data_IF_711810719557
#
_entry.id   IF_711810719557
#
_cell.length_a   1.000
_cell.length_b   1.000
_cell.length_c   1.000
_cell.angle_alpha   90.00
_cell.angle_beta   90.00
_cell.angle_gamma   90.00
#
_symmetry.space_group_name_H-M   'P 1'
#
loop_
_entity.id
_entity.type
_entity.pdbx_description
1 polymer ?
#
# COMPACT_ATOMS: atom_id res chain seq x y z
N UNK A 1 -0.45 -7.86 -14.16
CA UNK A 1 -1.96 -7.45 -13.34
C UNK A 1 -1.86 -6.31 -14.31
N UNK A 2 -1.56 -5.71 -14.83
CA UNK A 2 -1.34 -4.05 -15.84
C UNK A 2 -1.27 -4.41 -17.13
N UNK A 3 -0.89 -5.64 -17.76
CA UNK A 3 -1.12 -6.43 -18.94
C UNK A 3 -1.07 -7.96 -19.12
N UNK A 4 -1.71 -7.96 -20.05
CA UNK A 4 -2.13 -9.29 -21.02
C UNK A 4 -0.98 -9.99 -21.97
N UNK A 5 -1.16 -11.28 -22.54
CA UNK A 5 -0.43 -11.34 -23.68
C UNK A 5 -0.74 -10.74 -24.15
N UNK A 6 0.94 -10.36 -24.83
CA UNK A 6 1.17 -9.14 -25.97
C UNK A 6 0.92 -7.68 -25.92
N UNK A 7 0.79 -7.34 -24.81
CA UNK A 7 0.83 -6.11 -24.34
C UNK A 7 -0.36 -5.01 -24.85
N UNK A 8 -1.14 -5.37 -25.25
CA UNK A 8 -2.70 -5.23 -26.08
C UNK A 8 -3.82 -4.33 -24.51
N UNK A 9 -3.55 -4.91 -23.65
CA UNK A 9 -4.76 -5.58 -22.88
C UNK A 9 -4.30 -4.10 -21.47
N UNK A 10 -4.98 -2.94 -22.11
CA UNK A 10 -5.37 -2.03 -21.16
C UNK A 10 -5.91 -1.86 -19.81
N UNK A 11 -5.59 -3.05 -19.10
CA UNK A 11 -5.76 -3.62 -17.45
C UNK A 11 -6.19 -2.81 -16.66
N UNK A 12 -5.01 -1.68 -16.48
CA UNK A 12 -4.90 -0.41 -15.16
C UNK A 12 -5.50 0.63 -15.38
N UNK A 13 -4.97 1.02 -17.09
CA UNK A 13 -5.19 2.58 -17.46
C UNK A 13 -5.32 2.42 -18.78
N UNK A 14 -6.14 3.22 -19.26
CA UNK A 14 -6.38 3.83 -20.88
C UNK A 14 -5.22 4.49 -21.26
N UNK A 15 -3.99 5.22 -20.15
CA UNK A 15 -3.15 5.75 -20.38
C UNK A 15 -1.42 4.91 -20.30
N UNK A 16 -2.06 3.89 -19.57
CA UNK A 16 -0.80 2.78 -19.66
C UNK A 16 -0.71 2.25 -21.43
N UNK A 17 0.25 2.21 -21.70
CA UNK A 17 0.14 1.47 -23.43
C UNK A 17 0.66 0.11 -23.03
N UNK A 18 -0.21 -0.74 -22.78
CA UNK A 18 0.44 -2.31 -22.28
C UNK A 18 1.94 -2.79 -23.10
N UNK A 19 2.35 -3.30 -21.89
CA UNK A 19 3.39 -4.13 -22.48
C UNK A 19 3.61 -5.82 -21.99
N UNK A 20 3.52 -6.04 -22.91
CA UNK A 20 3.93 -7.93 -22.21
C UNK A 20 4.81 -8.23 -21.34
N UNK A 21 4.03 -8.71 -19.97
CA UNK A 21 5.28 -8.57 -19.22
C UNK A 21 5.44 -10.24 -19.33
N UNK A 22 6.10 -10.75 -19.82
CA UNK A 22 6.34 -12.20 -20.08
C UNK A 22 7.80 -12.55 -19.07
N UNK A 23 8.76 -11.59 -18.46
CA UNK A 23 9.95 -11.90 -17.67
C UNK A 23 10.07 -10.27 -16.92
N UNK A 24 11.03 -10.79 -16.19
CA UNK A 24 11.60 -10.05 -15.25
C UNK A 24 12.27 -8.35 -15.35
N UNK A 25 12.78 -8.65 -16.49
CA UNK A 25 13.54 -7.63 -16.75
C UNK A 25 12.70 -6.54 -17.96
N UNK A 26 11.38 -7.10 -18.61
CA UNK A 26 10.27 -6.28 -19.22
C UNK A 26 9.25 -5.99 -17.99
N UNK A 27 9.29 -5.94 -16.72
CA UNK A 27 8.59 -5.92 -15.35
C UNK A 27 9.67 -4.14 -15.03
N UNK A 28 10.81 -4.74 -15.30
CA UNK A 28 11.63 -3.40 -14.52
C UNK A 28 11.62 -2.21 -15.52
N UNK A 29 11.32 -2.42 -16.90
CA UNK A 29 11.30 -0.89 -17.74
C UNK A 29 10.13 -0.38 -17.72
N UNK A 30 9.10 -1.63 -17.65
CA UNK A 30 7.70 -0.84 -17.90
C UNK A 30 7.11 -0.24 -16.44
N UNK A 31 7.80 -0.79 -15.27
CA UNK A 31 7.16 -0.25 -14.07
C UNK A 31 7.88 1.40 -14.20
N UNK A 32 8.24 1.77 -14.24
CA UNK A 32 8.27 3.52 -14.77
C UNK A 32 7.50 4.01 -15.59
N UNK A 33 7.03 3.07 -16.77
CA UNK A 33 5.77 3.83 -17.11
C UNK A 33 4.36 4.01 -16.73
N UNK A 34 4.20 2.35 -15.99
CA UNK A 34 3.19 2.08 -15.53
C UNK A 34 3.09 3.50 -14.13
N UNK A 35 4.22 3.05 -13.42
CA UNK A 35 3.92 4.40 -12.55
C UNK A 35 2.95 6.40 -13.00
N UNK A 36 4.26 6.37 -14.20
CA UNK A 36 3.85 7.41 -14.76
C UNK A 36 2.39 7.71 -15.39
N UNK A 37 1.74 6.43 -15.45
CA UNK A 37 0.25 6.74 -15.82
C UNK A 37 -0.81 6.82 -14.60
N UNK A 38 -0.09 6.74 -13.47
CA UNK A 38 -0.89 6.96 -12.45
C UNK A 38 -0.36 8.46 -11.84
N UNK A 39 -1.61 9.66 -11.75
CA UNK A 39 -1.72 10.68 -11.18
C UNK A 39 -1.48 10.78 -9.83
N UNK A 40 -0.08 10.10 -9.40
CA UNK A 40 0.21 10.57 -8.01
C UNK A 40 0.39 12.16 -7.56
N UNK A 41 -0.22 12.18 -6.74
CA UNK A 41 0.47 14.05 -6.36
C UNK A 41 1.34 13.52 -5.06
N UNK A 42 2.60 13.71 -5.43
CA UNK A 42 3.73 13.30 -4.89
C UNK A 42 4.02 14.28 -3.81
N UNK A 43 3.41 15.43 -3.41
CA UNK A 43 3.90 16.63 -2.87
C UNK A 43 2.93 16.82 -1.57
N UNK A 44 1.93 15.42 -0.93
CA UNK A 44 1.45 15.12 0.21
C UNK A 44 2.46 14.37 1.11
N UNK A 45 2.59 14.92 2.38
CA UNK A 45 3.40 14.22 3.55
C UNK A 45 2.54 13.15 3.68
N UNK A 46 3.14 11.84 3.53
CA UNK A 46 2.32 10.58 3.49
C UNK A 46 2.10 10.57 5.57
N UNK A 47 0.95 10.99 5.97
CA UNK A 47 0.41 10.40 7.41
C UNK A 47 -0.12 9.18 7.85
N UNK A 48 0.08 8.60 9.18
CA UNK A 48 -0.10 7.63 9.08
C UNK A 48 -1.68 7.04 8.46
N UNK A 49 -2.59 7.58 8.88
CA UNK A 49 -3.83 7.76 8.37
C UNK A 49 -3.78 7.05 6.98
N UNK A 50 -3.69 8.05 6.58
CA UNK A 50 -3.28 7.46 4.63
C UNK A 50 -2.87 5.83 4.56
N UNK A 51 -1.78 5.80 4.80
CA UNK A 51 -1.11 4.39 4.75
C UNK A 51 -2.38 3.65 5.14
N UNK A 52 -3.20 3.61 6.61
CA UNK A 52 -3.90 2.58 7.08
C UNK A 52 -4.96 2.54 6.27
N UNK A 53 -5.72 4.36 5.76
CA UNK A 53 -6.61 3.76 4.55
C UNK A 53 -6.25 2.92 3.33
N UNK A 54 -5.39 3.44 2.87
CA UNK A 54 -4.38 2.44 1.98
C UNK A 54 -4.59 0.92 1.66
N UNK A 55 -4.24 0.47 3.12
CA UNK A 55 -3.88 -1.24 3.10
C UNK A 55 -5.91 -1.59 3.41
N UNK A 56 -6.26 -0.44 3.90
CA UNK A 56 -8.14 -1.13 3.91
C UNK A 56 -8.55 -0.82 2.91
N UNK A 57 -8.59 -0.33 2.10
CA UNK A 57 -8.41 -0.26 0.37
C UNK A 57 -8.23 -1.66 -0.76
N UNK A 58 -6.73 -1.67 0.09
CA UNK A 58 -6.49 -2.33 -0.74
C UNK A 58 -6.89 -3.77 0.04
N UNK A 59 -7.57 -4.25 1.06
CA UNK A 59 -8.17 -5.49 1.62
C UNK A 59 -9.87 -5.14 1.46
N UNK A 60 -10.34 -4.40 1.11
CA UNK A 60 -11.67 -4.21 0.76
C UNK A 60 -11.76 -4.79 -1.31
N UNK A 61 -10.37 -4.11 -1.69
CA UNK A 61 -10.92 -4.52 -3.40
C UNK A 61 -10.28 -6.04 -3.32
N UNK A 62 -9.97 -6.95 -2.53
CA UNK A 62 -9.89 -8.28 -2.83
C UNK A 62 -11.04 -8.78 -3.04
N UNK A 63 -10.86 -9.67 -3.99
CA UNK A 63 -12.06 -10.41 -4.31
C UNK A 63 -11.66 -12.00 -3.74
N UNK A 64 -13.03 -12.85 -2.89
CA UNK A 64 -13.01 -13.43 -2.31
C UNK A 64 -14.05 -14.64 -3.36
N UNK A 65 -13.84 -15.57 -3.45
CA UNK A 65 -14.41 -16.45 -4.36
C UNK A 65 -14.18 -17.81 -3.60
N UNK A 66 -15.44 -18.42 -3.63
CA UNK A 66 -15.55 -20.42 -3.47
C UNK A 66 -14.99 -21.08 -4.15
N UNK A 67 -13.32 -22.07 -3.60
CA UNK A 67 -12.94 -23.12 -4.43
C UNK A 67 -13.16 -24.30 -3.57
N UNK A 68 -12.84 -25.89 -3.90
CA UNK A 68 -13.56 -26.61 -3.45
C UNK A 68 -13.30 -26.85 -1.85
N UNK A 69 -12.28 -26.67 -1.23
CA UNK A 69 -12.06 -26.54 0.17
C UNK A 69 -11.33 -25.35 0.74
N UNK A 70 -11.43 -24.36 -0.01
CA UNK A 70 -10.58 -23.25 0.13
C UNK A 70 -10.94 -21.96 -0.23
N UNK A 71 -10.93 -20.72 0.16
CA UNK A 71 -11.58 -19.90 -0.72
C UNK A 71 -9.96 -19.00 -1.22
N UNK A 72 -10.74 -18.74 -2.06
CA UNK A 72 -9.99 -18.27 -3.69
C UNK A 72 -9.71 -16.71 -3.60
N UNK A 73 -8.67 -16.14 -3.08
CA UNK A 73 -8.46 -14.71 -2.24
C UNK A 73 -7.78 -14.09 -3.71
N UNK A 74 -7.93 -12.95 -4.23
CA UNK A 74 -7.24 -12.29 -5.60
C UNK A 74 -7.67 -10.72 -5.33
N UNK A 75 -6.26 -9.91 -5.91
CA UNK A 75 -6.24 -8.62 -6.22
C UNK A 75 -6.54 -8.53 -7.95
N UNK A 76 -7.32 -8.03 -9.03
CA UNK A 76 -7.51 -7.70 -10.10
C UNK A 76 -8.04 -8.93 -10.68
N UNK A 77 -8.35 -9.03 -12.22
CA UNK A 77 -9.17 -9.85 -12.81
C UNK A 77 -8.92 -11.10 -13.30
N UNK A 78 -9.66 -12.07 -13.01
CA UNK A 78 -9.51 -13.46 -13.51
C UNK A 78 -10.66 -13.56 -14.02
N UNK A 79 -10.93 -14.88 -15.08
CA UNK A 79 -12.23 -15.62 -15.70
C UNK A 79 -12.45 -16.69 -15.35
N UNK A 80 -11.70 -17.39 -14.30
CA UNK A 80 -11.61 -18.75 -13.84
C UNK A 80 -10.54 -18.88 -13.01
N UNK A 81 -10.77 -17.79 -11.93
CA UNK A 81 -10.05 -17.94 -10.66
C UNK A 81 -8.34 -17.88 -10.74
N UNK A 82 -8.02 -18.55 -11.72
CA UNK A 82 -6.36 -18.05 -12.04
C UNK A 82 -5.74 -16.87 -12.31
N UNK A 83 -4.60 -16.48 -11.88
CA UNK A 83 -3.69 -15.75 -11.90
C UNK A 83 -2.45 -15.74 -12.88
N UNK A 84 -2.70 -16.35 -14.00
CA UNK A 84 -1.58 -16.76 -15.28
C UNK A 84 -1.42 -15.77 -15.38
N UNK A 85 -1.48 -14.79 -15.52
CA UNK A 85 -1.13 -13.30 -16.79
C UNK A 85 -1.53 -13.37 -18.06
N UNK A 86 -2.43 -14.16 -18.00
CA UNK A 86 -3.25 -14.57 -19.72
C UNK A 86 -4.30 -13.08 -20.18
N UNK A 87 -5.37 -13.31 -21.00
CA UNK A 87 -6.37 -12.43 -21.03
C UNK A 87 -6.98 -12.64 -20.26
N UNK A 88 -7.75 -11.83 -19.34
CA UNK A 88 -8.67 -11.58 -18.20
C UNK A 88 -8.18 -12.68 -16.79
N UNK A 89 -6.86 -12.62 -16.68
CA UNK A 89 -6.11 -13.46 -15.72
C UNK A 89 -5.23 -12.96 -15.24
N UNK A 90 -5.57 -11.17 -15.21
CA UNK A 90 -4.56 -10.17 -14.65
C UNK A 90 -4.78 -10.12 -13.26
N UNK A 91 -4.43 -10.72 -12.57
CA UNK A 91 -4.33 -10.65 -10.97
C UNK A 91 -3.52 -11.11 -10.15
N UNK A 92 -3.44 -10.90 -9.47
CA UNK A 92 -1.98 -11.32 -7.62
C UNK A 92 -3.33 -12.12 -6.62
N UNK A 93 -2.29 -13.66 -6.62
CA UNK A 93 -3.00 -14.94 -5.75
C UNK A 93 -2.70 -14.65 -4.43
N UNK A 94 -3.87 -13.90 -3.48
CA UNK A 94 -3.35 -14.28 -2.17
C UNK A 94 -4.19 -15.38 -1.08
N UNK A 95 -4.69 -16.27 -2.42
CA UNK A 95 -5.27 -17.62 -1.31
C UNK A 95 -4.42 -17.89 -0.23
N UNK A 96 -2.91 -17.97 -0.05
CA UNK A 96 -2.81 -18.66 0.82
C UNK A 96 -2.79 -18.18 2.07
N UNK A 97 -2.69 -16.48 2.29
CA UNK A 97 -2.97 -15.54 3.49
C UNK A 97 -4.42 -15.71 4.01
N UNK A 98 -5.54 -16.63 3.57
CA UNK A 98 -7.15 -16.23 3.55
C UNK A 98 -7.31 -17.93 3.34
N UNK A 99 -6.84 -18.85 3.80
CA UNK A 99 -7.03 -19.74 3.89
C UNK A 99 -8.05 -20.09 5.19
N UNK A 100 -9.08 -21.04 4.86
CA UNK A 100 -9.78 -21.48 6.10
C UNK A 100 -9.33 -22.25 6.96
N UNK A 101 -8.68 -23.40 6.67
CA UNK A 101 -7.97 -24.53 7.57
C UNK A 101 -6.75 -23.68 8.44
N UNK A 102 -5.79 -22.93 7.40
CA UNK A 102 -4.67 -22.32 8.05
C UNK A 102 -4.62 -20.95 7.49
N UNK A 103 -5.16 -19.58 8.16
CA UNK A 103 -5.48 -18.89 7.76
C UNK A 103 -3.84 -17.86 8.15
N UNK A 104 -2.80 -17.57 7.11
CA UNK A 104 -1.36 -17.25 7.43
C UNK A 104 -1.47 -15.50 7.97
N UNK A 105 -1.28 -15.43 9.08
CA UNK A 105 -1.04 -13.90 9.49
C UNK A 105 -0.83 -12.85 8.13
N UNK A 106 -1.48 -11.71 7.81
CA UNK A 106 -1.40 -10.59 6.69
C UNK A 106 0.36 -10.16 7.26
N UNK A 107 0.38 -10.03 8.47
CA UNK A 107 1.68 -9.47 9.44
C UNK A 107 3.03 -10.47 7.92
N UNK A 108 2.73 -11.50 7.44
CA UNK A 108 4.22 -12.55 7.09
C UNK A 108 4.31 -11.62 5.33
N UNK A 109 3.31 -11.17 5.05
CA UNK A 109 3.08 -10.54 3.59
C UNK A 109 4.36 -9.36 3.59
N UNK A 110 5.46 -9.51 3.36
CA UNK A 110 6.28 -8.36 3.54
C UNK A 110 6.11 -6.78 3.30
N UNK A 111 5.55 -6.55 2.13
CA UNK A 111 5.23 -5.16 1.70
C UNK A 111 4.24 -4.63 2.59
N UNK A 112 3.50 -5.40 3.26
CA UNK A 112 1.88 -4.99 4.11
C UNK A 112 2.15 -4.53 5.58
N UNK A 113 3.45 -5.54 5.82
CA UNK A 113 4.11 -5.18 7.38
C UNK A 113 4.91 -4.11 7.16
N UNK A 114 5.85 -3.47 6.14
CA UNK A 114 6.72 -2.43 5.73
C UNK A 114 5.78 -1.47 6.01
N UNK A 115 4.54 -1.31 5.32
CA UNK A 115 3.54 -0.17 5.20
C UNK A 115 2.83 -0.38 6.92
N UNK A 116 2.67 -1.52 7.02
CA UNK A 116 2.23 -0.94 8.86
C UNK A 116 3.24 -0.36 9.94
N UNK A 117 4.47 -1.29 9.69
CA UNK A 117 5.97 -0.13 10.09
C UNK A 117 5.98 0.97 10.01
N UNK A 118 5.88 1.72 8.79
CA UNK A 118 6.19 2.78 8.60
C UNK A 118 5.06 3.85 9.44
N UNK A 119 3.31 3.53 9.08
CA UNK A 119 2.29 4.02 9.79
C UNK A 119 2.96 4.44 11.29
N UNK A 120 3.18 3.10 12.41
CA UNK A 120 3.82 3.36 13.27
C UNK A 120 4.84 3.93 13.26
N UNK A 121 5.89 4.27 12.61
CA UNK A 121 7.08 5.29 13.10
C UNK A 121 6.50 6.69 12.45
N UNK A 122 5.50 6.79 11.77
CA UNK A 122 4.83 8.37 11.48
C UNK A 122 4.04 9.06 12.65
N UNK A 123 3.48 8.13 13.05
CA UNK A 123 2.41 8.15 14.57
C UNK A 123 3.64 8.34 15.85
N UNK A 124 5.11 7.84 16.36
CA UNK A 124 5.72 7.88 16.90
C UNK A 124 6.35 9.23 16.91
N UNK A 125 6.73 9.49 15.20
CA UNK A 125 7.44 11.06 15.48
C UNK A 125 6.56 11.91 15.61
N UNK A 126 5.68 11.88 15.69
CA UNK A 126 4.15 13.39 15.31
C UNK A 126 4.14 12.84 16.89
N UNK A 127 4.04 12.23 17.41
CA UNK A 127 4.12 12.27 19.00
C UNK A 127 5.52 12.83 19.94
N UNK A 128 6.65 12.35 18.90
CA UNK A 128 8.05 12.97 19.38
C UNK A 128 7.85 14.60 19.76
N UNK A 129 7.73 15.01 18.23
CA UNK A 129 7.38 16.41 18.03
C UNK A 129 6.45 17.37 18.96
N UNK A 130 5.18 16.57 18.93
CA UNK A 130 4.03 17.29 20.09
C UNK A 130 4.72 17.72 21.34
N UNK A 131 5.19 16.26 21.63
CA UNK A 131 5.96 16.58 23.23
C UNK A 131 7.02 17.67 23.21
N UNK A 132 8.55 17.93 22.02
CA UNK A 132 9.31 18.45 22.01
C UNK A 132 8.80 19.65 22.38
N UNK A 133 7.65 19.74 21.40
CA UNK A 133 7.13 21.60 21.19
C UNK A 133 6.41 21.63 22.62
N UNK A 134 5.94 21.22 23.46
CA UNK A 134 5.06 21.05 24.80
C UNK A 134 6.05 21.59 25.80
N UNK A 135 7.53 21.04 25.57
CA UNK A 135 8.54 21.02 26.58
C UNK A 135 9.58 22.74 26.15
N UNK A 136 9.80 22.84 24.94
CA UNK A 136 10.19 24.09 24.78
C UNK A 136 9.37 25.38 25.13
N UNK A 137 7.65 24.96 24.80
CA UNK A 137 6.85 26.27 25.93
C UNK A 137 7.32 26.47 27.21
N UNK A 138 6.84 25.23 28.05
CA UNK A 138 7.35 24.89 29.33
C UNK A 138 8.57 25.70 29.69
N UNK A 139 9.75 25.58 28.77
CA UNK A 139 11.25 26.39 29.33
C UNK A 139 10.89 27.77 29.02
N UNK A 140 10.20 28.13 28.12
CA UNK A 140 9.79 29.57 27.63
C UNK A 140 8.91 30.52 28.57
N UNK A 141 7.41 29.53 29.02
CA UNK A 141 6.89 30.09 29.93
C UNK A 141 7.61 30.47 31.31
N UNK A 142 8.32 29.42 32.13
CA UNK A 142 9.41 29.35 33.24
C UNK A 142 10.20 30.03 33.15
N UNK A 143 11.42 30.20 32.21
CA UNK A 143 11.92 31.56 32.01
C UNK A 143 11.44 32.67 31.99
N UNK A 144 10.07 33.41 31.44
CA UNK A 144 9.31 34.42 31.63
C UNK A 144 8.63 34.97 32.60
N UNK A 145 8.19 33.81 33.49
CA UNK A 145 8.03 33.86 35.15
C UNK A 145 8.99 34.07 35.95
N UNK A 146 10.13 33.72 35.73
CA UNK A 146 11.39 33.74 36.77
C UNK A 146 12.03 35.54 36.23
N UNK A 147 12.00 35.76 35.07
CA UNK A 147 12.20 37.52 34.96
C UNK A 147 11.05 37.93 35.71
N UNK A 148 10.08 38.27 35.58
CA UNK A 148 8.84 38.89 36.60
C UNK A 148 8.90 38.83 37.79
N UNK A 149 9.62 37.87 38.47
CA UNK A 149 9.75 38.05 40.32
C UNK A 149 10.90 38.85 40.16
N UNK A 150 11.97 39.43 39.36
CA UNK A 150 13.22 39.32 39.90
C UNK A 150 12.77 41.27 39.70
N UNK A 151 11.48 42.06 38.68
CA UNK A 151 11.10 43.42 38.85
C UNK A 151 10.00 43.95 39.30
#
# INVERSE_FOLDING_TARGET
MCSGPGGNSKECSGAFTGAEIDNQGTITTQWADLKASCALHTDNIITAHEITAALEAWHARLTQEGDASDNKVRLGTSNDKSCTGGAGKTCVDYTNFFKKTSPTALGKLPWYNKMRQAAVAIEKRALQQAQESLYAATIETTYAKAIFFFF
#
